data_IF_457139483154
#
_entry.id   IF_457139483154
#
_cell.length_a   1.000
_cell.length_b   1.000
_cell.length_c   1.000
_cell.angle_alpha   90.00
_cell.angle_beta   90.00
_cell.angle_gamma   90.00
#
_symmetry.space_group_name_H-M   'P 1'
#
loop_
_entity.id
_entity.type
_entity.pdbx_description
1 polymer ?
#
# COMPACT_ATOMS: atom_id res chain seq x y z
N UNK A 1 -13.01 -29.58 52.92
CA UNK A 1 -12.48 -29.66 51.28
C UNK A 1 -12.37 -30.70 50.51
N UNK A 2 -13.22 -31.91 49.95
CA UNK A 2 -12.41 -32.59 49.73
C UNK A 2 -10.89 -32.61 48.92
N UNK A 3 -10.65 -33.46 48.42
CA UNK A 3 -9.02 -33.53 47.62
C UNK A 3 -9.91 -33.23 45.99
N UNK A 4 -10.94 -33.50 45.67
CA UNK A 4 -11.41 -33.56 44.57
C UNK A 4 -11.63 -32.38 44.13
N UNK A 5 -12.38 -31.06 44.65
CA UNK A 5 -12.40 -30.27 44.83
C UNK A 5 -11.66 -29.25 44.85
N UNK A 6 -11.15 -29.38 45.36
CA UNK A 6 -8.94 -28.66 45.15
C UNK A 6 -8.63 -29.00 43.64
N UNK A 7 -8.57 -30.56 43.58
CA UNK A 7 -8.34 -30.30 42.01
C UNK A 7 -9.34 -29.43 41.19
N UNK A 8 -10.36 -29.62 40.93
CA UNK A 8 -11.17 -29.22 40.12
C UNK A 8 -11.51 -27.21 40.36
N UNK A 9 -10.66 -26.92 41.48
CA UNK A 9 -10.74 -25.28 41.46
C UNK A 9 -9.22 -25.15 40.67
N UNK A 10 -8.54 -25.79 40.70
CA UNK A 10 -6.98 -25.53 40.10
C UNK A 10 -6.90 -25.87 38.70
N UNK A 11 -7.71 -27.27 38.07
CA UNK A 11 -8.23 -27.22 36.59
C UNK A 11 -8.89 -26.05 35.52
N UNK A 12 -9.98 -25.18 36.71
CA UNK A 12 -10.79 -24.33 36.17
C UNK A 12 -9.60 -23.24 36.11
N UNK A 13 -8.80 -22.73 36.99
CA UNK A 13 -7.74 -21.73 37.18
C UNK A 13 -6.56 -22.33 35.79
N UNK A 14 -6.28 -23.25 36.02
CA UNK A 14 -5.13 -23.95 34.44
C UNK A 14 -5.95 -23.39 33.32
N UNK A 15 -7.11 -23.75 32.85
CA UNK A 15 -8.24 -23.74 31.45
C UNK A 15 -8.05 -22.09 31.70
N UNK A 16 -8.48 -21.29 32.37
CA UNK A 16 -8.69 -19.64 31.95
C UNK A 16 -7.43 -19.01 31.72
N UNK A 17 -6.62 -19.39 32.11
CA UNK A 17 -5.20 -19.05 32.08
C UNK A 17 -4.43 -19.30 30.24
N UNK A 18 -5.10 -20.69 30.51
CA UNK A 18 -4.28 -21.70 29.06
C UNK A 18 -5.39 -20.79 27.72
N UNK A 19 -6.71 -20.49 28.13
CA UNK A 19 -7.65 -19.43 26.97
C UNK A 19 -6.93 -18.20 27.12
N UNK A 20 -6.44 -17.04 28.16
CA UNK A 20 -6.09 -16.43 27.69
C UNK A 20 -4.70 -16.17 26.84
N UNK A 21 -3.54 -17.13 27.75
CA UNK A 21 -2.68 -17.24 26.23
C UNK A 21 -2.85 -17.47 24.98
N UNK A 22 -3.55 -18.38 24.80
CA UNK A 22 -4.13 -18.63 23.55
C UNK A 22 -4.87 -17.45 22.48
N UNK A 23 -5.79 -16.59 23.66
CA UNK A 23 -6.31 -15.55 22.86
C UNK A 23 -5.32 -14.21 22.45
N UNK A 24 -3.74 -14.47 23.34
CA UNK A 24 -3.21 -13.30 23.08
C UNK A 24 -2.11 -13.65 22.08
N UNK A 25 -1.94 -15.15 22.00
CA UNK A 25 -0.95 -15.73 20.81
C UNK A 25 -2.11 -15.71 19.60
N UNK A 26 -3.53 -15.36 19.71
CA UNK A 26 -4.30 -15.55 18.32
C UNK A 26 -4.36 -14.27 18.04
N UNK A 27 -4.03 -13.15 18.60
CA UNK A 27 -4.10 -11.67 18.42
C UNK A 27 -2.66 -11.46 17.43
N UNK A 28 -1.66 -12.03 18.74
CA UNK A 28 -0.16 -11.66 18.04
C UNK A 28 -0.11 -12.18 16.62
N UNK A 29 -0.32 -13.30 16.16
CA UNK A 29 -0.69 -14.01 15.03
C UNK A 29 -1.34 -13.46 14.08
N UNK A 30 -2.46 -13.06 13.98
CA UNK A 30 -3.46 -11.88 13.47
C UNK A 30 -2.04 -10.78 12.31
N UNK A 31 -1.65 -10.21 13.87
CA UNK A 31 -0.61 -9.23 13.77
C UNK A 31 0.60 -9.50 12.60
N UNK A 32 1.20 -10.73 13.14
CA UNK A 32 2.02 -11.33 11.88
C UNK A 32 1.95 -11.51 10.62
N UNK A 33 0.32 -11.75 10.49
CA UNK A 33 -0.05 -12.26 9.37
C UNK A 33 0.01 -11.06 8.67
N UNK A 34 -0.75 -10.13 8.77
CA UNK A 34 -0.73 -8.97 8.31
C UNK A 34 0.70 -7.96 7.34
N UNK A 35 1.45 -8.22 8.41
CA UNK A 35 3.06 -8.19 8.72
C UNK A 35 3.18 -8.70 7.01
N UNK A 36 3.34 -9.95 7.32
CA UNK A 36 3.60 -11.28 6.00
C UNK A 36 3.03 -10.70 4.70
N UNK A 37 1.63 -10.64 5.17
CA UNK A 37 1.03 -10.39 3.53
C UNK A 37 1.22 -8.85 2.94
N UNK A 38 1.63 -7.75 3.42
CA UNK A 38 2.09 -6.92 3.31
C UNK A 38 3.93 -6.61 2.81
N UNK A 39 4.47 -7.61 3.14
CA UNK A 39 5.91 -7.73 2.70
C UNK A 39 5.88 -8.23 1.21
N UNK A 40 4.60 -9.45 1.53
CA UNK A 40 4.66 -10.07 0.65
C UNK A 40 4.12 -9.15 -1.19
N UNK A 41 3.30 -8.63 -0.66
CA UNK A 41 2.03 -7.52 -1.66
C UNK A 41 3.28 -6.66 -2.29
N UNK A 42 4.18 -6.19 -1.55
CA UNK A 42 4.95 -5.08 -1.46
C UNK A 42 5.73 -5.74 -2.72
N UNK A 43 6.74 -7.09 -2.47
CA UNK A 43 7.42 -7.97 -3.28
C UNK A 43 6.87 -7.70 -4.72
N UNK A 44 5.36 -8.26 -4.83
CA UNK A 44 4.76 -8.05 -5.91
C UNK A 44 4.84 -6.61 -6.50
N UNK A 45 4.75 -5.70 -5.79
CA UNK A 45 4.79 -4.43 -6.29
C UNK A 45 5.88 -4.06 -6.91
N UNK A 46 7.04 -4.81 -5.90
CA UNK A 46 8.31 -3.94 -6.52
C UNK A 46 8.51 -4.39 -7.77
N UNK A 47 8.48 -5.75 -8.05
CA UNK A 47 8.80 -6.73 -8.94
C UNK A 47 8.40 -6.40 -10.16
N UNK A 48 6.93 -5.91 -10.50
CA UNK A 48 5.49 -5.44 -11.53
C UNK A 48 5.83 -3.85 -11.77
N UNK A 49 6.21 -3.47 -10.77
CA UNK A 49 6.02 -2.01 -11.08
C UNK A 49 7.07 -1.21 -10.54
N UNK A 50 7.36 -1.00 -9.01
CA UNK A 50 8.68 -0.17 -8.69
C UNK A 50 10.21 -0.52 -9.59
N UNK A 51 10.25 -1.35 -9.88
CA UNK A 51 11.33 -2.11 -10.67
C UNK A 51 11.99 -1.36 -11.80
N UNK A 52 10.52 -1.39 -12.75
CA UNK A 52 10.40 -1.14 -14.12
C UNK A 52 10.39 0.66 -13.91
N UNK A 53 10.18 1.27 -13.27
CA UNK A 53 10.08 2.43 -12.98
C UNK A 53 10.82 3.24 -12.70
N UNK A 54 12.26 2.40 -12.17
CA UNK A 54 13.39 3.23 -11.57
C UNK A 54 14.27 4.21 -13.01
N UNK A 55 14.08 3.84 -13.63
CA UNK A 55 14.77 4.08 -15.16
C UNK A 55 13.73 5.66 -15.21
N UNK A 56 11.99 5.37 -15.11
CA UNK A 56 11.51 7.00 -15.52
C UNK A 56 11.48 8.06 -14.70
N UNK A 57 11.95 9.00 -15.44
CA UNK A 57 11.66 10.33 -14.66
C UNK A 57 10.26 10.95 -15.07
N UNK A 58 10.02 12.04 -14.70
CA UNK A 58 8.91 12.87 -14.70
C UNK A 58 9.15 13.40 -15.87
N UNK A 59 10.13 13.98 -16.73
CA UNK A 59 10.20 14.35 -18.39
C UNK A 59 9.62 13.43 -19.35
N UNK A 60 9.96 12.23 -18.91
CA UNK A 60 10.02 11.31 -19.83
C UNK A 60 8.27 10.48 -19.79
N UNK A 61 7.67 10.64 -18.70
CA UNK A 61 5.92 10.86 -18.58
C UNK A 61 5.35 12.04 -19.39
N UNK A 62 6.25 13.26 -18.94
CA UNK A 62 5.46 14.26 -19.81
C UNK A 62 5.89 14.12 -21.32
N UNK A 63 6.83 13.90 -21.80
CA UNK A 63 6.87 13.69 -23.04
C UNK A 63 6.03 12.08 -24.11
N UNK A 64 5.47 11.45 -23.07
CA UNK A 64 4.62 10.31 -23.06
C UNK A 64 3.48 10.93 -23.64
N UNK A 65 2.91 12.09 -23.10
CA UNK A 65 1.83 12.43 -23.00
C UNK A 65 1.48 13.63 -24.34
N UNK A 66 2.88 14.39 -24.56
CA UNK A 66 2.85 14.75 -25.70
C UNK A 66 2.73 14.19 -26.90
N UNK A 67 3.45 13.09 -27.04
CA UNK A 67 3.51 12.30 -27.97
C UNK A 67 2.07 11.03 -28.49
N UNK A 68 1.24 11.12 -27.95
CA UNK A 68 0.01 9.93 -27.45
C UNK A 68 -0.42 9.17 -29.15
N UNK A 69 -0.23 10.35 -29.85
CA UNK A 69 -0.57 10.10 -31.66
C UNK A 69 -0.18 8.91 -31.79
N UNK A 70 1.10 8.60 -31.78
CA UNK A 70 2.48 7.60 -31.71
C UNK A 70 1.88 6.06 -31.34
N UNK A 71 1.88 5.41 -32.45
CA UNK A 71 1.08 3.97 -32.15
C UNK A 71 1.86 3.01 -30.40
N UNK A 72 3.25 3.58 -30.98
CA UNK A 72 4.92 3.19 -29.78
C UNK A 72 4.64 3.67 -28.61
N UNK A 73 4.31 4.65 -28.79
CA UNK A 73 4.77 5.66 -27.52
C UNK A 73 2.47 5.20 -26.64
N UNK A 74 1.54 5.51 -27.47
CA UNK A 74 0.45 4.67 -26.90
C UNK A 74 0.45 3.24 -25.95
N UNK A 75 1.58 2.93 -26.69
CA UNK A 75 1.82 1.57 -25.87
C UNK A 75 2.82 1.50 -24.45
N UNK A 76 3.31 2.15 -24.57
CA UNK A 76 4.29 2.58 -23.27
C UNK A 76 3.02 3.36 -22.14
N UNK A 77 2.17 4.14 -23.06
CA UNK A 77 1.40 5.04 -21.77
C UNK A 77 0.40 3.82 -21.30
N UNK A 78 -0.15 3.11 -22.13
CA UNK A 78 -0.83 1.84 -21.38
C UNK A 78 -0.12 0.69 -20.66
N UNK A 79 0.87 0.69 -21.09
CA UNK A 79 2.03 0.47 -19.57
C UNK A 79 2.04 1.11 -18.33
N UNK A 80 2.15 2.38 -18.66
CA UNK A 80 2.31 3.27 -17.65
C UNK A 80 1.12 2.85 -16.69
N UNK A 81 -0.05 3.22 -17.45
CA UNK A 81 -1.24 3.48 -17.07
C UNK A 81 -1.39 1.85 -16.26
N UNK A 82 -1.27 1.05 -16.43
CA UNK A 82 -1.65 -0.13 -15.73
C UNK A 82 -0.26 -0.65 -14.63
N UNK A 83 0.77 -0.20 -14.79
CA UNK A 83 1.49 -0.20 -13.74
C UNK A 83 1.01 1.21 -11.99
N UNK A 84 0.73 2.73 -12.80
CA UNK A 84 -0.04 2.94 -11.64
C UNK A 84 -1.20 2.45 -11.02
N UNK A 85 -2.03 1.69 -12.01
CA UNK A 85 -3.58 1.06 -11.55
C UNK A 85 -3.32 0.08 -10.37
N UNK A 86 -1.61 -0.59 -10.32
CA UNK A 86 -1.43 -1.90 -9.28
C UNK A 86 -1.14 -1.29 -8.45
N UNK A 87 -0.32 -0.18 -8.62
CA UNK A 87 -0.16 0.85 -7.03
C UNK A 87 -1.55 1.67 -6.38
N UNK A 88 -2.40 1.64 -7.14
CA UNK A 88 -3.60 2.09 -6.46
C UNK A 88 -4.26 0.81 -5.79
N UNK A 89 -4.34 -0.85 -6.28
CA UNK A 89 -4.90 -1.47 -5.58
C UNK A 89 -4.18 -1.70 -4.56
N UNK A 90 -2.65 -1.70 -4.54
CA UNK A 90 -2.06 -2.01 -3.58
C UNK A 90 -2.41 -0.35 -2.08
N UNK A 91 -2.69 0.33 -2.61
CA UNK A 91 -2.67 1.68 -1.90
C UNK A 91 -3.84 1.50 -0.98
N UNK A 92 -5.32 0.46 -2.09
CA UNK A 92 -6.62 0.00 -1.00
C UNK A 92 -6.37 -0.45 -0.09
N UNK A 93 -5.90 -1.84 -0.06
CA UNK A 93 -5.35 -2.30 0.47
C UNK A 93 -4.62 -2.10 1.59
N UNK A 94 -4.06 -1.24 1.51
CA UNK A 94 -3.22 -0.45 2.94
C UNK A 94 -4.36 0.81 3.59
N UNK A 95 -5.11 1.54 2.74
CA UNK A 95 -5.72 2.40 3.01
C UNK A 95 -7.12 1.12 4.13
N UNK A 96 -7.55 0.27 3.82
CA UNK A 96 -8.83 -0.47 3.99
C UNK A 96 -7.52 -1.32 5.03
N UNK A 97 -7.05 -1.21 5.87
CA UNK A 97 -6.23 -1.80 6.59
C UNK A 97 -5.90 -3.62 6.45
N UNK A 98 -5.79 -3.66 5.27
CA UNK A 98 -5.65 -4.97 5.04
C UNK A 98 -4.23 -5.79 4.67
N UNK A 99 -3.28 -4.48 4.43
CA UNK A 99 -1.78 -3.73 4.76
C UNK A 99 -1.49 -3.36 5.09
N UNK A 100 -0.37 -3.37 6.43
CA UNK A 100 0.01 -2.93 7.65
C UNK A 100 0.74 -1.03 6.93
N UNK A 101 0.29 -0.10 7.01
CA UNK A 101 1.35 0.94 6.78
C UNK A 101 2.73 1.21 7.27
N UNK A 102 2.45 0.93 8.59
CA UNK A 102 4.12 1.26 9.09
C UNK A 102 4.74 0.05 8.48
N UNK A 103 4.43 -1.04 7.93
CA UNK A 103 5.32 -2.15 7.35
C UNK A 103 5.67 -1.50 5.79
N UNK A 104 4.72 -0.92 5.33
CA UNK A 104 5.01 -0.40 3.93
C UNK A 104 5.73 0.84 4.00
N UNK A 105 5.50 1.62 4.69
CA UNK A 105 6.78 3.01 5.19
C UNK A 105 7.85 2.32 5.39
N UNK A 106 8.44 1.29 5.92
CA UNK A 106 9.53 0.63 6.26
C UNK A 106 10.27 0.07 4.76
N UNK A 107 9.50 -0.68 4.06
CA UNK A 107 9.60 -1.53 3.20
C UNK A 107 9.95 -0.51 1.97
N UNK A 108 9.74 1.06 1.60
CA UNK A 108 9.68 2.09 0.53
C UNK A 108 9.22 2.90 0.93
N UNK A 109 8.46 3.79 2.05
CA UNK A 109 7.45 4.82 2.07
C UNK A 109 8.18 6.22 1.04
N UNK A 110 9.24 6.13 0.99
CA UNK A 110 10.21 7.43 0.74
C UNK A 110 10.37 7.39 -0.96
N UNK A 111 10.36 6.45 -1.22
CA UNK A 111 10.05 5.81 -2.94
C UNK A 111 8.77 6.10 -3.30
N UNK A 112 7.78 5.36 -3.08
CA UNK A 112 6.01 5.23 -3.14
C UNK A 112 6.09 7.09 -2.81
N UNK A 113 6.70 7.89 -2.02
CA UNK A 113 6.38 9.49 -2.38
C UNK A 113 7.03 10.06 -3.24
N UNK A 114 8.06 9.82 -3.62
CA UNK A 114 8.95 10.27 -5.11
C UNK A 114 8.37 9.99 -6.08
N UNK A 115 7.83 8.02 -6.37
CA UNK A 115 7.06 7.77 -7.17
C UNK A 115 5.99 8.08 -7.68
N UNK A 116 5.61 8.55 -6.92
CA UNK A 116 4.09 9.63 -6.97
C UNK A 116 3.57 11.05 -7.40
N UNK A 117 5.07 12.08 -7.25
CA UNK A 117 5.70 13.29 -8.08
C UNK A 117 5.84 13.13 -9.28
N UNK A 118 6.38 11.69 -9.67
CA UNK A 118 6.71 11.44 -11.49
C UNK A 118 5.61 11.09 -12.37
N UNK A 119 4.48 10.22 -11.28
CA UNK A 119 3.11 9.74 -12.30
C UNK A 119 2.26 11.02 -12.13
N UNK A 120 2.22 11.72 -11.16
CA UNK A 120 1.33 12.89 -11.18
C UNK A 120 0.67 13.41 -12.68
N UNK A 121 1.83 13.85 -13.39
CA UNK A 121 1.15 14.09 -14.71
C UNK A 121 0.29 13.22 -15.73
N UNK A 122 0.71 11.68 -15.20
CA UNK A 122 -0.13 11.09 -16.09
C UNK A 122 -1.66 10.68 -15.09
N UNK A 123 -1.34 10.62 -13.64
CA UNK A 123 -2.71 10.68 -12.89
C UNK A 123 -3.53 12.10 -12.97
N UNK A 124 -3.27 13.12 -13.88
CA UNK A 124 -3.93 14.29 -13.60
C UNK A 124 -4.30 14.16 -15.11
N UNK A 125 -3.99 14.00 -15.80
CA UNK A 125 -4.36 13.33 -17.72
C UNK A 125 -5.48 12.50 -17.50
N UNK A 126 -5.02 11.46 -17.03
CA UNK A 126 -5.96 10.76 -17.01
C UNK A 126 -7.67 11.08 -16.33
N UNK A 127 -7.77 11.83 -15.27
CA UNK A 127 -8.52 12.47 -14.41
C UNK A 127 -9.24 13.83 -15.41
N UNK A 128 -8.32 14.38 -15.98
CA UNK A 128 -9.31 15.58 -16.93
C UNK A 128 -9.58 15.05 -18.52
N UNK A 129 -9.38 13.54 -18.60
CA UNK A 129 -9.90 12.91 -19.77
C UNK A 129 -11.29 12.87 -19.62
N UNK A 130 -11.95 12.40 -18.15
CA UNK A 130 -12.94 12.06 -17.53
C UNK A 130 -14.32 13.23 -17.25
N UNK A 131 -15.33 13.45 -17.80
CA UNK A 131 -16.11 14.06 -17.72
C UNK A 131 -16.83 13.62 -16.26
N UNK A 132 -16.30 14.13 -15.35
CA UNK A 132 -16.82 14.38 -13.85
C UNK A 132 -17.34 12.92 -13.40
N UNK A 133 -16.74 11.80 -13.34
CA UNK A 133 -16.87 10.76 -12.70
C UNK A 133 -16.92 11.02 -11.10
N UNK A 134 -18.03 10.61 -10.29
CA UNK A 134 -17.91 10.54 -8.84
C UNK A 134 -16.76 10.03 -8.15
N UNK A 135 -16.10 9.74 -8.42
CA UNK A 135 -14.64 8.56 -7.82
C UNK A 135 -13.54 9.56 -8.68
N UNK A 136 -12.70 10.30 -8.60
CA UNK A 136 -11.28 10.44 -9.22
C UNK A 136 -10.47 9.50 -9.29
N UNK A 137 -9.98 8.88 -10.50
CA UNK A 137 -9.12 8.00 -10.70
C UNK A 137 -7.64 8.25 -9.81
N UNK A 138 -7.39 7.25 -9.06
CA UNK A 138 -5.78 6.74 -8.68
C UNK A 138 -5.91 7.91 -7.39
N UNK A 139 -7.35 7.70 -6.67
CA UNK A 139 -7.52 8.60 -5.49
C UNK A 139 -6.78 7.58 -3.86
N UNK A 140 -6.82 6.81 -4.07
CA UNK A 140 -6.44 5.94 -3.16
C UNK A 140 -4.46 5.96 -2.87
N UNK A 141 -3.62 6.07 -4.07
CA UNK A 141 -2.78 6.33 -4.03
C UNK A 141 -2.18 7.49 -3.68
N UNK A 142 -3.08 8.32 -3.93
CA UNK A 142 -2.75 9.84 -3.28
C UNK A 142 -3.13 9.82 -1.83
N UNK A 143 -4.28 9.51 -0.92
CA UNK A 143 -4.13 9.33 0.03
C UNK A 143 -3.29 8.07 0.50
N UNK A 144 -2.49 7.85 0.38
CA UNK A 144 -1.57 6.57 0.83
C UNK A 144 -0.50 7.10 1.15
N UNK A 145 -0.23 8.20 0.15
CA UNK A 145 1.38 9.04 -0.27
C UNK A 145 1.11 10.09 0.33
N UNK A 146 -0.19 11.14 0.85
CA UNK A 146 -0.37 12.07 2.04
C UNK A 146 -0.68 11.05 3.31
N UNK A 147 -0.68 10.24 3.76
CA UNK A 147 -0.56 9.49 5.25
C UNK A 147 0.92 9.17 5.43
N UNK A 148 1.27 8.60 4.04
CA UNK A 148 3.05 8.12 4.50
C UNK A 148 3.98 9.88 4.42
N UNK A 149 3.36 10.87 3.75
CA UNK A 149 3.80 12.39 3.76
C UNK A 149 4.23 13.04 5.11
N UNK A 150 2.65 12.85 5.73
CA UNK A 150 3.14 13.24 7.31
C UNK A 150 4.32 12.47 8.43
N UNK A 151 4.86 11.44 7.69
CA UNK A 151 5.74 10.27 8.53
C UNK A 151 7.19 11.21 8.12
N UNK A 152 7.20 11.76 6.57
CA UNK A 152 8.27 12.53 6.09
C UNK A 152 7.97 13.79 5.60
N UNK A 153 8.04 14.47 6.74
CA UNK A 153 7.69 16.16 6.07
C UNK A 153 9.04 16.46 5.54
N UNK A 154 9.83 16.31 5.07
CA UNK A 154 11.75 16.59 4.78
C UNK A 154 10.78 15.92 3.04
N UNK A 155 9.99 15.00 2.51
CA UNK A 155 10.28 14.32 1.30
C UNK A 155 8.89 14.60 0.85
N UNK A 156 7.94 16.06 1.53
CA UNK A 156 6.79 16.42 0.34
C UNK A 156 7.11 17.71 -0.18
N UNK A 157 6.86 17.16 -1.70
CA UNK A 157 7.16 18.31 -2.91
C UNK A 157 5.80 19.30 -2.05
N UNK A 158 6.98 20.16 -2.23
CA UNK A 158 6.48 22.45 -2.12
C UNK A 158 5.55 22.25 -3.04
N UNK A 159 4.21 22.18 -3.25
CA UNK A 159 3.87 22.77 -4.84
C UNK A 159 4.09 24.03 -4.82
N UNK A 160 4.99 24.25 -5.79
CA UNK A 160 5.66 25.75 -6.35
C UNK A 160 4.59 25.81 -7.39
#
# INVERSE_FOLDING_TARGET
MKSSDVISLIALVFSIISGAISLLAYIKSIKRQKIIDTIEAYRTLQSEVLDKFVSYKKSDVLTLLENLDEPKIKEAYDDCRAMVAKIEHFAVGVNHNIYDLKTTDKLGGVHLIYLFGRVEPLINHIRNLQDESERPFYCEFEKMINTLSENHPECVFKKI
#
